data_IF_730468617318
#
_entry.id   IF_730468617318
#
_cell.length_a   1.000
_cell.length_b   1.000
_cell.length_c   1.000
_cell.angle_alpha   90.00
_cell.angle_beta   90.00
_cell.angle_gamma   90.00
#
_symmetry.space_group_name_H-M   'P 1'
#
loop_
_entity.id
_entity.type
_entity.pdbx_description
1 polymer ?
#
# COMPACT_ATOMS: atom_id res chain seq x y z
N UNK A 1 -2.15 -0.33 -24.58
CA UNK A 1 -2.93 -0.01 -22.98
C UNK A 1 -1.57 0.44 -22.28
N UNK A 2 -1.52 1.82 -21.60
CA UNK A 2 -0.62 2.15 -20.62
C UNK A 2 -0.93 1.11 -19.44
N UNK A 3 0.25 0.40 -19.18
CA UNK A 3 0.33 -0.88 -17.89
C UNK A 3 1.38 -0.48 -17.11
N UNK A 4 1.09 -0.45 -15.37
CA UNK A 4 1.58 -0.27 -14.40
C UNK A 4 1.12 -1.05 -13.00
N UNK A 5 2.26 -1.61 -12.51
CA UNK A 5 2.20 -2.18 -11.31
C UNK A 5 2.38 -1.35 -9.99
N UNK A 6 1.28 -1.55 -9.25
CA UNK A 6 1.06 0.13 -8.08
C UNK A 6 1.19 -0.79 -6.97
N UNK A 7 2.32 -0.81 -5.48
CA UNK A 7 2.00 -1.21 -4.78
C UNK A 7 0.85 -0.43 -3.77
N UNK A 8 -0.20 -0.87 -3.81
CA UNK A 8 -1.03 -0.23 -2.62
C UNK A 8 -1.03 -0.12 -1.29
N UNK A 9 -0.02 0.23 -0.37
CA UNK A 9 -0.33 1.10 1.08
C UNK A 9 -1.40 1.60 1.25
N UNK A 10 -2.49 0.80 2.45
CA UNK A 10 -3.18 1.86 3.19
C UNK A 10 -4.21 1.06 3.51
N UNK A 11 -5.60 1.44 4.62
CA UNK A 11 -6.17 1.16 5.49
C UNK A 11 -7.16 -0.08 4.47
N UNK A 12 -8.01 -0.61 5.17
CA UNK A 12 -8.72 -1.49 4.56
C UNK A 12 -10.42 -1.76 4.73
N UNK A 13 -10.59 -0.59 4.94
CA UNK A 13 -11.99 -0.57 5.61
C UNK A 13 -12.63 0.47 4.65
N UNK A 14 -12.24 0.90 3.68
CA UNK A 14 -12.52 1.46 2.46
C UNK A 14 -12.47 1.46 1.19
N UNK A 15 -13.40 1.87 -0.10
CA UNK A 15 -13.10 0.90 -1.07
C UNK A 15 -12.17 1.60 -2.30
N UNK A 16 -11.13 2.82 -1.34
CA UNK A 16 -10.18 3.45 -1.85
C UNK A 16 -9.40 3.42 -3.05
N UNK A 17 -9.15 1.73 -3.29
CA UNK A 17 -8.35 1.29 -4.25
C UNK A 17 -9.22 0.96 -5.39
N UNK A 18 -10.73 0.59 -5.26
CA UNK A 18 -11.60 0.76 -6.10
C UNK A 18 -11.57 2.26 -6.72
N UNK A 19 -11.83 3.29 -5.92
CA UNK A 19 -12.00 4.32 -6.08
C UNK A 19 -10.49 4.62 -7.34
N UNK A 20 -9.19 4.39 -7.21
CA UNK A 20 -8.01 4.81 -7.71
C UNK A 20 -7.77 4.02 -8.75
N UNK A 21 -8.90 2.72 -8.79
CA UNK A 21 -8.73 1.99 -10.24
C UNK A 21 -9.50 2.70 -11.37
N UNK A 22 -10.50 3.42 -10.50
CA UNK A 22 -11.92 3.85 -11.49
C UNK A 22 -10.89 5.23 -12.08
N UNK A 23 -10.48 5.83 -11.35
CA UNK A 23 -9.93 6.99 -11.79
C UNK A 23 -8.70 6.75 -12.69
N UNK A 24 -7.62 5.74 -12.70
CA UNK A 24 -6.44 5.73 -13.38
C UNK A 24 -7.02 5.17 -15.13
N UNK A 25 -8.21 4.31 -15.03
CA UNK A 25 -8.99 3.56 -15.94
C UNK A 25 -9.52 4.65 -16.88
N UNK A 26 -10.27 5.74 -15.95
CA UNK A 26 -10.80 6.87 -16.77
C UNK A 26 -9.43 7.93 -17.91
N UNK A 27 -8.59 7.72 -17.24
CA UNK A 27 -7.17 8.45 -17.78
C UNK A 27 -6.67 7.04 -18.90
N UNK A 28 -7.17 6.21 -19.26
CA UNK A 28 -6.33 5.25 -19.31
C UNK A 28 -5.23 4.72 -19.90
N UNK A 29 -5.34 4.45 -18.30
CA UNK A 29 -4.01 3.92 -17.78
C UNK A 29 -4.59 2.76 -16.96
N UNK A 30 -3.58 1.29 -17.30
CA UNK A 30 -4.23 -0.10 -17.17
C UNK A 30 -3.73 -0.41 -15.91
N UNK A 31 -4.33 -0.17 -14.22
CA UNK A 31 -2.85 -0.40 -13.09
C UNK A 31 -3.64 -1.74 -12.67
N UNK A 32 -2.40 -2.50 -12.53
CA UNK A 32 -2.52 -3.92 -11.66
C UNK A 32 -2.11 -3.10 -9.92
N UNK A 33 -2.83 -3.29 -9.23
CA UNK A 33 -3.40 -2.81 -8.06
C UNK A 33 -2.70 -3.99 -6.93
N UNK A 34 -1.54 -3.83 -6.78
CA UNK A 34 -1.33 -5.06 -5.74
C UNK A 34 -1.25 -4.42 -4.37
N UNK A 35 -0.64 -5.31 -3.38
CA UNK A 35 -0.37 -5.09 -1.36
C UNK A 35 -0.89 -5.66 -0.46
N UNK A 36 -1.24 -5.40 0.39
CA UNK A 36 -1.06 -6.21 1.92
C UNK A 36 -2.38 -7.09 1.45
N UNK A 37 -2.55 -8.19 2.55
CA UNK A 37 -3.66 -8.85 2.81
C UNK A 37 -4.51 -8.33 3.12
N UNK A 38 -5.94 -7.92 2.32
CA UNK A 38 -6.94 -6.89 3.10
C UNK A 38 -7.87 -7.19 3.76
N UNK A 39 -8.10 -9.13 3.63
CA UNK A 39 -9.14 -10.02 4.68
C UNK A 39 -8.09 -9.83 5.72
N UNK A 40 -8.99 -9.52 6.67
CA UNK A 40 -8.10 -9.81 8.38
C UNK A 40 -8.17 -10.64 8.23
N UNK A 41 -8.98 -11.77 8.99
CA UNK A 41 -9.49 -13.16 9.24
C UNK A 41 -8.29 -13.57 8.27
N UNK A 42 -7.87 -13.83 7.02
CA UNK A 42 -7.24 -14.10 5.67
C UNK A 42 -5.79 -13.67 6.93
N UNK A 43 -5.34 -12.81 7.07
CA UNK A 43 -4.19 -12.08 7.00
C UNK A 43 -4.12 -12.69 8.88
N UNK A 44 -4.50 -13.06 8.99
CA UNK A 44 -4.24 -13.43 10.92
C UNK A 44 -3.80 -15.07 10.72
N UNK A 45 -4.42 -15.87 9.90
CA UNK A 45 -4.53 -17.10 9.80
C UNK A 45 -3.42 -17.44 8.92
N UNK A 46 -3.01 -17.26 7.96
CA UNK A 46 -2.29 -17.22 6.86
C UNK A 46 -1.21 -18.43 7.45
N UNK A 47 -0.37 -17.75 8.21
CA UNK A 47 0.45 -18.94 8.95
C UNK A 47 0.00 -20.24 9.54
N UNK A 48 -1.20 -20.49 9.89
CA UNK A 48 -1.39 -21.65 10.50
C UNK A 48 -2.24 -22.53 9.17
N UNK A 49 -2.65 -21.79 8.42
CA UNK A 49 -3.66 -22.60 7.10
C UNK A 49 -2.32 -22.88 6.09
N UNK A 50 -1.07 -22.65 6.25
CA UNK A 50 0.13 -22.81 5.51
C UNK A 50 0.69 -24.23 6.48
N UNK A 51 1.11 -23.52 7.82
CA UNK A 51 2.26 -24.68 8.22
C UNK A 51 1.75 -25.38 9.34
N UNK A 52 0.16 -25.48 9.60
CA UNK A 52 -0.75 -26.13 10.78
C UNK A 52 -0.54 -25.34 12.02
N UNK A 53 -1.71 -25.82 13.08
CA UNK A 53 -1.97 -25.43 14.21
C UNK A 53 -0.34 -25.03 15.19
N UNK A 54 0.14 -23.64 15.59
CA UNK A 54 1.30 -23.16 15.89
C UNK A 54 1.04 -23.60 17.54
N UNK A 55 2.52 -23.59 18.08
CA UNK A 55 2.47 -23.90 19.69
C UNK A 55 1.94 -22.78 20.49
N UNK A 56 0.92 -21.28 20.32
CA UNK A 56 0.18 -21.07 21.08
C UNK A 56 0.37 -19.36 20.04
N UNK A 57 -0.51 -18.28 20.58
CA UNK A 57 -0.87 -16.84 20.47
C UNK A 57 0.02 -16.49 19.63
N UNK A 58 1.65 -15.85 20.07
CA UNK A 58 2.26 -15.67 20.03
C UNK A 58 3.16 -16.04 18.80
N UNK A 59 3.35 -17.75 18.63
CA UNK A 59 3.32 -17.96 17.14
C UNK A 59 2.41 -17.79 16.24
N UNK A 60 1.32 -18.12 16.59
CA UNK A 60 0.48 -17.97 15.32
C UNK A 60 0.83 -16.45 14.90
N UNK A 61 0.50 -15.21 15.76
CA UNK A 61 0.28 -14.04 14.86
C UNK A 61 2.41 -14.02 14.41
N UNK A 62 3.60 -14.45 14.44
CA UNK A 62 4.66 -14.49 14.38
C UNK A 62 4.92 -15.63 12.92
N UNK A 63 3.68 -16.29 12.24
CA UNK A 63 3.84 -16.99 10.99
C UNK A 63 2.90 -16.20 10.31
N UNK A 64 1.58 -15.68 10.71
CA UNK A 64 0.96 -14.72 9.75
C UNK A 64 1.31 -13.59 9.67
N UNK A 65 2.12 -12.84 10.41
CA UNK A 65 3.27 -11.86 10.12
C UNK A 65 4.40 -12.28 9.41
N UNK A 66 5.07 -13.30 8.79
CA UNK A 66 5.85 -13.92 8.25
C UNK A 66 5.39 -14.07 6.79
N UNK A 67 4.46 -14.15 6.76
CA UNK A 67 3.68 -14.87 5.39
C UNK A 67 3.09 -13.66 4.57
N UNK A 68 2.66 -12.79 5.60
CA UNK A 68 2.63 -11.40 5.14
C UNK A 68 3.58 -10.44 4.90
N UNK A 69 4.58 -10.52 5.26
CA UNK A 69 6.24 -9.91 4.92
C UNK A 69 6.64 -10.54 3.56
N UNK A 70 6.35 -11.73 3.37
CA UNK A 70 6.38 -12.51 2.51
C UNK A 70 5.81 -11.60 0.88
N UNK A 71 4.79 -11.92 1.01
CA UNK A 71 3.42 -11.23 0.05
C UNK A 71 3.79 -9.57 -0.04
N UNK A 72 4.60 -8.73 1.27
CA UNK A 72 4.59 -7.34 1.00
C UNK A 72 5.93 -7.44 -0.06
N UNK A 73 6.98 -8.33 0.52
CA UNK A 73 8.18 -7.75 -0.32
C UNK A 73 8.07 -8.37 -1.68
N UNK A 74 7.30 -9.58 -1.62
CA UNK A 74 7.50 -10.47 -3.23
C UNK A 74 6.78 -9.20 -4.11
N UNK A 75 5.65 -8.61 -3.72
CA UNK A 75 4.94 -7.42 -4.52
C UNK A 75 6.09 -6.16 -4.52
N UNK A 76 6.40 -5.46 -3.57
CA UNK A 76 6.94 -4.44 -3.75
C UNK A 76 7.98 -4.47 -4.73
N UNK A 77 8.86 -5.71 -4.67
CA UNK A 77 9.82 -6.05 -5.17
C UNK A 77 9.21 -6.04 -7.28
N UNK A 78 8.02 -6.06 -7.51
CA UNK A 78 7.71 -6.37 -8.65
C UNK A 78 6.92 -4.89 -9.14
N UNK A 79 6.46 -3.65 -8.15
CA UNK A 79 5.61 -2.85 -8.25
C UNK A 79 6.84 -1.62 -9.33
N UNK A 80 5.93 -1.24 -10.07
CA UNK A 80 6.86 0.17 -10.68
C UNK A 80 6.71 1.27 -9.85
N UNK A 81 5.85 1.39 -9.06
CA UNK A 81 5.62 2.68 -7.93
C UNK A 81 4.84 1.78 -6.87
N UNK A 82 4.99 2.56 -5.89
CA UNK A 82 4.15 2.32 -4.65
C UNK A 82 3.41 4.13 -4.15
N UNK A 83 2.24 3.70 -3.64
CA UNK A 83 1.12 4.53 -3.33
C UNK A 83 1.17 4.27 -1.91
N UNK A 84 0.99 4.70 -0.92
CA UNK A 84 0.75 5.55 0.50
C UNK A 84 -0.40 6.29 0.41
N UNK A 85 -1.52 5.56 0.98
CA UNK A 85 -2.92 6.19 1.33
C UNK A 85 -2.89 6.35 2.57
N UNK A 86 -3.00 7.53 3.23
CA UNK A 86 -3.70 7.97 4.64
C UNK A 86 -4.73 8.95 4.30
N UNK A 87 -5.85 7.37 4.94
CA UNK A 87 -7.20 8.11 5.56
C UNK A 87 -7.62 8.83 6.84
N UNK A 88 -8.49 9.55 7.00
CA UNK A 88 -8.80 10.08 7.82
C UNK A 88 -9.18 9.37 9.43
N UNK A 89 -9.57 8.48 9.41
CA UNK A 89 -10.24 7.98 10.58
C UNK A 89 -9.15 7.05 11.43
N UNK A 90 -8.35 6.24 10.76
CA UNK A 90 -7.32 5.27 11.41
C UNK A 90 -6.06 5.34 11.50
N UNK A 91 -5.37 4.50 12.57
CA UNK A 91 -4.33 4.42 13.07
C UNK A 91 -3.71 4.08 11.92
N UNK A 92 -2.37 4.10 10.91
CA UNK A 92 -1.76 3.82 9.47
C UNK A 92 -0.65 3.02 9.67
N UNK A 93 -0.41 2.59 11.24
CA UNK A 93 1.38 1.86 11.29
C UNK A 93 1.69 0.84 9.99
N UNK A 94 0.71 -0.10 9.71
CA UNK A 94 1.25 -1.17 8.50
C UNK A 94 1.54 0.01 6.91
N UNK A 95 1.00 1.16 7.07
CA UNK A 95 0.98 1.76 5.85
C UNK A 95 2.07 2.80 6.17
N UNK A 96 2.27 3.46 6.84
CA UNK A 96 4.25 3.77 7.17
C UNK A 96 4.59 3.16 7.17
N UNK A 97 4.73 1.70 7.80
CA UNK A 97 6.31 0.66 8.07
C UNK A 97 6.42 0.42 6.11
N UNK A 98 5.07 0.58 5.45
CA UNK A 98 5.26 -0.13 3.68
C UNK A 98 5.71 1.23 2.56
N UNK A 99 5.57 2.11 3.52
CA UNK A 99 6.51 3.82 2.38
C UNK A 99 7.43 3.86 3.25
N UNK A 100 7.78 3.19 4.00
CA UNK A 100 9.36 3.41 4.69
C UNK A 100 10.16 2.02 3.85
N UNK A 101 9.39 0.88 3.89
CA UNK A 101 10.32 0.07 3.24
C UNK A 101 10.01 0.28 1.60
N UNK A 102 8.94 0.81 0.94
CA UNK A 102 8.77 1.27 -0.39
C UNK A 102 10.60 2.40 -0.53
N UNK A 103 10.51 3.24 0.22
CA UNK A 103 11.43 4.40 0.07
C UNK A 103 12.82 3.69 0.12
N UNK A 104 13.25 2.37 1.12
CA UNK A 104 14.44 1.57 1.29
C UNK A 104 14.76 1.43 -0.06
N UNK A 105 13.60 1.00 -0.46
CA UNK A 105 13.75 -0.66 -1.83
C UNK A 105 14.34 0.33 -3.43
N UNK A 106 14.42 2.10 -3.09
CA UNK A 106 14.51 2.71 -4.07
C UNK A 106 13.00 2.97 -5.07
N UNK A 107 12.33 2.42 -4.48
CA UNK A 107 10.79 2.20 -5.46
C UNK A 107 9.99 4.08 -4.94
N UNK A 108 9.84 4.58 -6.25
CA UNK A 108 8.75 5.59 -6.38
C UNK A 108 7.65 5.79 -4.99
N UNK A 109 7.95 6.65 -4.38
CA UNK A 109 6.19 6.90 -3.05
C UNK A 109 5.54 7.74 -3.31
N UNK A 110 3.92 7.56 -3.64
CA UNK A 110 3.29 8.51 -4.34
C UNK A 110 2.50 8.60 -2.68
N UNK A 111 3.06 9.30 -1.82
CA UNK A 111 2.07 9.49 -0.47
C UNK A 111 1.17 10.66 -0.73
N UNK A 112 -0.35 10.12 -0.25
CA UNK A 112 -1.52 11.01 -0.50
C UNK A 112 -1.86 10.88 1.19
N UNK A 113 -2.31 11.87 1.68
CA UNK A 113 -2.86 12.46 2.85
C UNK A 113 -3.43 13.55 3.02
N UNK A 114 -4.61 13.88 4.20
CA UNK A 114 -5.12 15.11 4.48
C UNK A 114 -4.05 15.94 5.46
N UNK A 115 -5.04 17.48 5.68
CA UNK A 115 -4.19 18.14 6.37
C UNK A 115 -3.76 17.79 7.65
N UNK A 116 -4.60 16.71 8.17
CA UNK A 116 -4.92 16.20 9.76
C UNK A 116 -3.03 15.59 9.79
N UNK A 117 -2.81 14.58 9.01
CA UNK A 117 -1.63 13.90 8.71
C UNK A 117 -0.18 14.93 8.23
N UNK A 118 -0.34 15.90 8.28
CA UNK A 118 0.83 16.89 7.83
C UNK A 118 1.84 17.07 8.63
N UNK A 119 1.91 17.23 10.18
CA UNK A 119 2.63 16.96 10.99
C UNK A 119 3.05 15.60 11.52
N UNK A 120 2.60 14.96 11.55
CA UNK A 120 2.88 13.40 11.65
C UNK A 120 3.62 12.92 10.66
N UNK A 121 3.52 12.81 9.33
CA UNK A 121 3.64 12.09 8.20
C UNK A 121 4.85 12.65 7.67
N UNK A 122 5.47 14.54 8.40
CA UNK A 122 6.54 15.17 7.76
C UNK A 122 7.69 14.78 7.48
N UNK A 123 8.23 13.63 8.30
CA UNK A 123 9.73 12.74 7.39
C UNK A 123 9.61 11.87 6.81
N UNK A 124 8.55 11.17 6.18
CA UNK A 124 7.99 10.70 5.27
C UNK A 124 7.75 11.12 4.11
N UNK A 125 6.90 12.29 4.28
CA UNK A 125 6.39 13.65 2.95
C UNK A 125 7.78 14.16 2.44
N UNK A 126 9.21 14.23 3.16
CA UNK A 126 10.49 14.83 3.01
C UNK A 126 11.03 13.51 2.02
N UNK A 127 10.70 12.43 1.97
CA UNK A 127 11.31 11.91 1.73
C UNK A 127 10.68 11.08 0.22
N UNK A 128 9.32 11.45 0.36
CA UNK A 128 8.37 10.67 -0.61
C UNK A 128 8.55 11.27 -1.91
N UNK A 129 8.09 10.70 -3.45
CA UNK A 129 8.88 10.91 -4.62
C UNK A 129 7.92 12.22 -5.27
N UNK A 130 6.28 11.69 -4.45
CA UNK A 130 5.61 13.27 -4.43
C UNK A 130 4.39 12.83 -3.54
N UNK A 131 4.02 14.03 -2.99
CA UNK A 131 2.81 14.26 -2.15
C UNK A 131 1.52 14.74 -2.77
N UNK A 132 0.69 14.14 -2.28
CA UNK A 132 -0.54 14.67 -2.76
C UNK A 132 -1.48 14.79 -2.15
N UNK A 133 -3.08 15.30 -2.08
CA UNK A 133 -4.18 15.16 -0.78
C UNK A 133 -5.35 14.54 -1.32
N UNK A 134 -5.53 14.23 -2.43
CA UNK A 134 -6.63 13.21 -3.19
C UNK A 134 -5.86 12.23 -3.94
N UNK A 135 -6.91 11.05 -4.31
CA UNK A 135 -6.65 10.48 -4.98
C UNK A 135 -6.88 10.65 -6.31
N UNK A 136 -7.81 11.36 -6.41
CA UNK A 136 -7.70 12.27 -8.04
C UNK A 136 -6.48 13.12 -8.61
N UNK A 137 -5.92 13.61 -7.41
CA UNK A 137 -4.27 13.90 -7.45
C UNK A 137 -3.40 12.89 -7.96
N UNK A 138 -3.37 12.04 -7.19
CA UNK A 138 -2.83 10.64 -7.75
C UNK A 138 -2.96 10.06 -8.61
N UNK A 139 -3.77 9.92 -8.98
CA UNK A 139 -4.61 9.24 -11.12
C UNK A 139 -3.57 10.30 -11.75
N UNK A 140 -3.65 11.25 -11.92
CA UNK A 140 -3.29 12.16 -12.33
C UNK A 140 -1.81 12.44 -12.80
N UNK A 141 -1.03 11.91 -11.12
CA UNK A 141 0.64 12.45 -11.40
C UNK A 141 1.04 10.64 -11.97
N UNK A 142 0.24 9.50 -11.80
CA UNK A 142 0.14 8.61 -12.27
C UNK A 142 -0.15 8.04 -13.97
N UNK A 143 -0.83 9.07 -14.80
CA UNK A 143 -0.98 9.41 -15.48
C UNK A 143 -0.21 9.65 -16.52
N UNK A 144 0.39 10.94 -15.89
CA UNK A 144 1.39 11.92 -16.78
C UNK A 144 2.94 10.90 -16.96
N UNK A 145 2.97 10.08 -16.11
CA UNK A 145 3.88 9.06 -16.34
C UNK A 145 4.20 8.20 -17.73
N UNK A 146 3.04 8.12 -18.54
CA UNK A 146 2.85 8.04 -19.94
C UNK A 146 2.39 9.07 -20.91
N UNK A 147 2.71 10.19 -21.03
CA UNK A 147 2.97 10.98 -21.52
C UNK A 147 4.04 11.23 -22.09
#
# INVERSE_FOLDING_TARGET
MKQICIYTAGEIHSDWREELAERLEERGVTAELVGPQTVHDRSDDIGEAILGEQPGPRYRDLMGARMNTLRTRFWMQRADIALAWFGPKYRQWNTASDAGAALALGLPLILVRGEEHIHALKELDAQATMTVETLNQAAQAIAYLFE
#
